data_IF_281470322331
#
_entry.id   IF_281470322331
#
_cell.length_a   1.000
_cell.length_b   1.000
_cell.length_c   1.000
_cell.angle_alpha   90.00
_cell.angle_beta   90.00
_cell.angle_gamma   90.00
#
_symmetry.space_group_name_H-M   'P 1'
#
loop_
_entity.id
_entity.type
_entity.pdbx_description
1 polymer ?
#
# COMPACT_ATOMS: atom_id res chain seq x y z
N UNK A 1 -62.38 -59.67 10.01
CA UNK A 1 -62.63 -57.87 9.25
C UNK A 1 -60.68 -57.86 9.73
N UNK A 2 -59.75 -57.87 8.58
CA UNK A 2 -58.90 -57.17 8.56
C UNK A 2 -58.58 -56.01 7.56
N UNK A 3 -58.40 -54.91 9.14
CA UNK A 3 -58.39 -53.07 8.90
C UNK A 3 -57.19 -52.92 8.21
N UNK A 4 -56.78 -53.11 6.82
CA UNK A 4 -55.25 -52.41 6.59
C UNK A 4 -54.95 -51.22 7.11
N UNK A 5 -53.73 -50.58 7.46
CA UNK A 5 -53.54 -49.44 7.93
C UNK A 5 -52.50 -49.18 7.09
N UNK A 6 -52.71 -48.39 6.24
CA UNK A 6 -51.86 -47.51 5.62
C UNK A 6 -50.82 -46.96 6.46
N UNK A 7 -49.70 -46.90 6.04
CA UNK A 7 -48.50 -46.18 6.49
C UNK A 7 -47.99 -45.08 5.58
N UNK A 8 -48.21 -43.77 5.82
CA UNK A 8 -48.14 -43.16 4.92
C UNK A 8 -46.64 -42.97 5.12
N UNK A 9 -45.77 -42.95 4.35
CA UNK A 9 -44.21 -42.52 4.60
C UNK A 9 -43.95 -41.05 4.34
N UNK A 10 -43.92 -40.43 5.40
CA UNK A 10 -43.76 -38.85 4.94
C UNK A 10 -42.37 -38.41 4.38
N UNK A 11 -41.82 -38.80 3.25
CA UNK A 11 -40.68 -38.28 2.87
C UNK A 11 -39.99 -36.68 3.32
N UNK A 12 -39.14 -36.67 4.31
CA UNK A 12 -38.35 -35.36 4.46
C UNK A 12 -37.56 -34.99 3.39
N UNK A 13 -38.22 -34.36 2.23
CA UNK A 13 -37.33 -33.78 1.55
C UNK A 13 -36.10 -32.74 2.29
N UNK A 14 -34.97 -33.16 2.41
CA UNK A 14 -33.58 -32.49 2.69
C UNK A 14 -33.67 -31.03 1.56
N UNK A 15 -34.58 -30.36 1.35
CA UNK A 15 -33.76 -29.23 0.35
C UNK A 15 -32.69 -28.83 0.81
N UNK A 16 -31.24 -29.32 0.03
CA UNK A 16 -29.81 -28.65 -0.15
C UNK A 16 -30.25 -27.16 -0.11
N UNK A 17 -29.86 -26.56 0.31
CA UNK A 17 -29.68 -25.35 0.05
C UNK A 17 -28.36 -25.19 -1.08
N UNK A 18 -28.43 -24.61 -1.80
CA UNK A 18 -26.89 -24.14 -2.57
C UNK A 18 -26.68 -23.06 -1.87
N UNK A 19 -25.59 -23.71 -0.74
CA UNK A 19 -24.39 -22.77 -0.29
C UNK A 19 -23.84 -21.89 -1.67
N UNK A 20 -24.55 -21.14 -2.10
CA UNK A 20 -23.72 -19.34 -3.39
C UNK A 20 -22.47 -19.58 -2.32
N UNK A 21 -21.04 -20.24 -2.66
CA UNK A 21 -20.13 -19.78 -2.11
C UNK A 21 -19.92 -18.49 -3.05
N UNK A 22 -20.17 -17.51 -2.57
CA UNK A 22 -20.13 -15.97 -3.15
C UNK A 22 -18.68 -16.29 -3.55
N UNK A 23 -17.88 -16.37 -4.85
CA UNK A 23 -16.68 -16.22 -5.05
C UNK A 23 -16.07 -14.78 -4.64
N UNK A 24 -15.59 -14.61 -3.20
CA UNK A 24 -14.47 -13.80 -3.67
C UNK A 24 -14.01 -13.39 -4.86
N UNK A 25 -14.66 -12.57 -5.75
CA UNK A 25 -13.81 -12.26 -6.55
C UNK A 25 -12.51 -11.08 -6.05
N UNK A 26 -11.85 -12.06 -5.83
CA UNK A 26 -10.38 -11.25 -5.50
C UNK A 26 -10.04 -10.03 -6.88
N UNK A 27 -10.89 -9.00 -6.19
CA UNK A 27 -10.45 -7.76 -6.91
C UNK A 27 -8.94 -7.68 -7.15
N UNK A 28 -8.33 -7.51 -7.93
CA UNK A 28 -6.80 -7.98 -8.35
C UNK A 28 -5.97 -7.06 -7.30
N UNK A 29 -5.39 -7.21 -6.19
CA UNK A 29 -4.89 -7.13 -5.80
C UNK A 29 -4.30 -5.54 -5.79
N UNK A 30 -4.83 -4.32 -5.31
CA UNK A 30 -4.11 -2.98 -5.34
C UNK A 30 -2.76 -2.96 -4.99
N UNK A 31 -1.84 -2.75 -6.53
CA UNK A 31 -0.24 -2.01 -6.53
C UNK A 31 -0.26 -1.40 -5.13
N UNK A 32 0.47 -2.19 -4.37
CA UNK A 32 1.37 -1.10 -3.43
C UNK A 32 1.58 0.16 -3.91
N UNK A 33 1.23 1.43 -3.16
CA UNK A 33 1.69 2.53 -3.56
C UNK A 33 3.27 2.78 -2.60
N UNK A 34 3.84 3.11 -3.78
CA UNK A 34 5.51 3.96 -3.16
C UNK A 34 5.70 5.37 -3.23
N UNK A 35 5.20 5.95 -2.42
CA UNK A 35 5.76 7.11 -2.22
C UNK A 35 7.01 7.87 -1.73
N UNK A 36 7.32 9.08 -2.80
CA UNK A 36 8.83 9.84 -2.63
C UNK A 36 8.53 10.97 -2.56
N UNK A 37 8.94 11.56 -1.23
CA UNK A 37 8.89 12.53 -0.44
C UNK A 37 10.17 13.38 -0.55
N UNK A 38 10.18 14.42 -1.33
CA UNK A 38 11.66 15.34 -1.47
C UNK A 38 11.61 16.71 -1.21
N UNK A 39 12.80 17.36 -1.48
CA UNK A 39 12.76 18.74 -2.19
C UNK A 39 14.09 18.99 -2.47
N UNK A 40 13.59 20.26 -3.08
CA UNK A 40 15.30 20.88 -4.42
C UNK A 40 16.18 21.31 -3.72
N UNK A 41 15.98 21.68 -1.96
CA UNK A 41 17.41 21.59 -1.09
C UNK A 41 17.89 20.39 -0.51
N UNK A 42 17.72 19.64 -1.00
CA UNK A 42 18.19 18.25 -0.07
C UNK A 42 19.15 17.77 -1.49
N UNK A 43 20.57 18.08 -1.06
CA UNK A 43 21.45 16.88 -1.53
C UNK A 43 21.12 15.84 -1.97
N UNK A 44 20.72 14.86 -0.86
CA UNK A 44 20.14 13.59 -0.70
C UNK A 44 18.99 13.25 -1.79
N UNK A 45 18.34 13.88 -2.07
CA UNK A 45 16.98 14.11 -2.66
C UNK A 45 17.96 13.84 -3.94
N UNK A 46 18.90 14.96 -4.41
CA UNK A 46 19.18 14.60 -5.47
C UNK A 46 20.35 13.67 -5.66
N UNK A 47 20.98 12.81 -5.09
CA UNK A 47 21.29 11.38 -5.26
C UNK A 47 19.83 10.86 -5.83
N UNK A 48 19.74 10.86 -5.02
CA UNK A 48 18.42 9.90 -4.98
C UNK A 48 17.61 9.93 -6.58
N UNK A 49 17.13 11.96 -7.07
CA UNK A 49 16.67 11.52 -8.36
C UNK A 49 18.08 10.91 -9.51
N UNK A 50 19.05 11.33 -9.42
CA UNK A 50 20.40 11.35 -10.21
C UNK A 50 20.46 9.90 -10.49
N UNK A 51 20.38 9.19 -9.50
CA UNK A 51 21.59 7.91 -9.25
C UNK A 51 20.39 6.42 -8.80
N UNK A 52 19.77 6.18 -8.09
CA UNK A 52 18.86 5.64 -7.49
C UNK A 52 17.35 5.41 -8.06
N UNK A 53 16.44 6.43 -8.57
CA UNK A 53 15.19 6.75 -9.21
C UNK A 53 15.39 6.31 -10.58
N UNK A 54 16.20 6.54 -11.65
CA UNK A 54 16.23 5.99 -12.72
C UNK A 54 16.46 4.35 -12.75
N UNK A 55 17.77 3.88 -11.93
CA UNK A 55 17.74 2.28 -11.62
C UNK A 55 16.37 1.99 -11.30
N UNK A 56 15.67 2.36 -10.76
CA UNK A 56 14.13 1.77 -9.66
C UNK A 56 13.27 1.93 -10.83
N UNK A 57 13.31 2.75 -11.89
CA UNK A 57 12.08 2.78 -12.81
C UNK A 57 12.90 1.84 -13.90
N UNK A 58 13.67 1.41 -14.03
CA UNK A 58 14.13 0.30 -15.03
C UNK A 58 14.32 -0.86 -14.26
N UNK A 59 13.55 -1.35 -12.70
CA UNK A 59 13.67 -2.59 -12.71
C UNK A 59 12.42 -2.96 -12.90
N UNK A 60 12.07 -4.24 -12.81
CA UNK A 60 10.67 -5.19 -12.51
C UNK A 60 10.38 -4.63 -11.90
N UNK A 61 10.16 -4.53 -10.61
CA UNK A 61 9.34 -3.59 -9.30
C UNK A 61 8.62 -2.69 -9.53
N UNK A 62 9.39 -2.04 -10.61
CA UNK A 62 8.83 -0.21 -11.03
C UNK A 62 7.32 -0.78 -11.07
N UNK A 63 6.67 -1.54 -12.41
CA UNK A 63 5.67 -2.37 -12.61
C UNK A 63 4.84 -2.77 -11.67
N UNK A 64 5.00 -3.24 -10.58
CA UNK A 64 4.36 -3.81 -9.79
C UNK A 64 4.01 -3.00 -8.61
N UNK A 65 4.17 -1.10 -8.60
CA UNK A 65 4.40 -0.35 -7.85
C UNK A 65 3.11 0.90 -8.12
N UNK A 66 2.18 1.00 -7.83
CA UNK A 66 1.81 2.62 -7.73
C UNK A 66 2.94 3.58 -7.57
N UNK A 67 4.19 4.28 -7.97
CA UNK A 67 4.87 5.18 -7.90
C UNK A 67 4.04 6.37 -8.16
N UNK A 68 4.33 7.56 -6.64
CA UNK A 68 4.22 8.61 -6.26
C UNK A 68 5.34 9.59 -5.93
N UNK A 69 5.41 10.60 -6.62
CA UNK A 69 6.34 11.81 -6.60
C UNK A 69 5.86 12.96 -5.42
N UNK A 70 5.79 13.64 -4.76
CA UNK A 70 5.54 14.36 -3.65
C UNK A 70 7.07 15.46 -3.27
N UNK A 71 6.90 16.41 -4.17
CA UNK A 71 8.24 17.28 -4.46
C UNK A 71 7.99 18.05 -4.36
N UNK A 72 8.97 19.32 -3.80
CA UNK A 72 8.65 20.32 -3.10
C UNK A 72 9.86 21.55 -2.93
N UNK A 73 9.94 22.74 -2.98
CA UNK A 73 11.29 23.70 -2.76
C UNK A 73 11.87 23.73 -1.94
N UNK A 74 11.23 23.39 -0.33
CA UNK A 74 11.65 23.28 0.70
C UNK A 74 11.05 21.87 1.52
N UNK A 75 12.08 21.45 2.26
CA UNK A 75 11.52 19.94 3.52
C UNK A 75 10.21 20.84 4.05
N UNK A 76 9.86 22.38 4.34
CA UNK A 76 9.02 22.63 5.60
C UNK A 76 7.49 22.39 4.41
N UNK A 77 7.72 22.51 3.29
CA UNK A 77 6.40 22.74 2.54
C UNK A 77 5.74 21.09 1.99
N UNK A 78 6.46 20.18 2.22
CA UNK A 78 6.27 18.55 2.80
C UNK A 78 5.10 18.64 3.50
N UNK A 79 5.37 19.61 4.63
CA UNK A 79 4.61 18.92 6.00
C UNK A 79 3.24 19.87 5.80
N UNK A 80 3.04 20.83 4.71
CA UNK A 80 1.47 21.53 4.44
C UNK A 80 0.55 20.27 3.08
N UNK A 81 -0.56 20.64 3.70
CA UNK A 81 -1.50 19.53 3.02
C UNK A 81 -1.54 19.92 1.59
N UNK A 82 -1.37 21.19 0.96
CA UNK A 82 -1.71 21.79 -0.29
C UNK A 82 -0.41 20.74 -0.94
N UNK A 83 0.58 20.25 -0.68
CA UNK A 83 1.77 20.34 -1.25
C UNK A 83 1.57 18.31 -2.02
N UNK A 84 0.35 18.10 -1.22
CA UNK A 84 0.23 16.90 -1.65
C UNK A 84 -1.11 16.66 -2.05
N UNK A 85 -1.15 15.59 -2.89
CA UNK A 85 -2.27 15.13 -3.98
C UNK A 85 -3.33 14.52 -3.22
N UNK A 86 -4.72 15.04 -3.41
CA UNK A 86 -5.93 15.01 -2.64
C UNK A 86 -6.02 13.56 -2.18
N UNK A 87 -5.72 12.39 -3.11
CA UNK A 87 -6.16 10.99 -2.81
C UNK A 87 -4.80 10.38 -1.51
N UNK A 88 -3.98 11.40 -1.09
CA UNK A 88 -2.98 10.79 -0.51
C UNK A 88 -2.37 12.29 0.74
N UNK A 89 -3.40 12.96 0.79
CA UNK A 89 -3.67 13.56 2.26
C UNK A 89 -3.34 12.95 3.39
N UNK A 90 -3.99 12.15 3.54
CA UNK A 90 -4.25 11.21 4.62
C UNK A 90 -3.14 10.64 5.08
N UNK A 91 -1.71 10.23 3.86
CA UNK A 91 -0.30 9.72 4.08
C UNK A 91 0.32 11.29 5.01
N UNK A 92 0.01 12.52 4.97
CA UNK A 92 0.34 13.49 5.93
C UNK A 92 -0.43 13.51 6.48
N UNK A 93 -1.32 13.46 7.03
CA UNK A 93 -1.87 13.37 8.03
C UNK A 93 -1.86 12.19 8.91
N UNK A 94 -1.91 11.27 8.94
CA UNK A 94 -0.83 9.62 9.59
C UNK A 94 0.49 9.94 10.08
N UNK A 95 1.37 10.63 9.45
CA UNK A 95 2.69 11.10 9.56
C UNK A 95 2.94 12.05 10.37
N UNK A 96 2.05 13.27 10.25
CA UNK A 96 2.14 13.75 11.73
C UNK A 96 1.69 13.38 12.30
N UNK A 97 0.69 12.46 13.03
CA UNK A 97 0.25 12.22 13.96
C UNK A 97 1.11 11.33 14.83
N UNK A 98 1.77 10.36 13.87
CA UNK A 98 2.89 9.41 14.64
C UNK A 98 4.09 9.91 14.66
N UNK A 99 4.35 11.12 14.65
CA UNK A 99 5.68 12.00 14.85
C UNK A 99 5.60 13.01 16.09
N UNK A 100 6.50 12.06 17.43
CA UNK A 100 6.84 12.88 18.50
C UNK A 100 7.66 14.07 18.30
N UNK A 101 7.26 15.27 17.64
CA UNK A 101 8.46 16.42 17.03
C UNK A 101 8.41 16.61 15.78
N UNK A 102 8.09 17.41 15.78
CA UNK A 102 8.02 18.14 14.35
C UNK A 102 9.46 18.40 13.58
N UNK A 103 10.73 18.49 14.02
CA UNK A 103 11.85 18.37 13.71
C UNK A 103 12.13 17.11 12.61
N UNK A 104 11.58 15.95 13.10
CA UNK A 104 12.17 14.78 12.54
C UNK A 104 11.06 15.08 11.23
N UNK A 105 10.25 15.91 11.30
CA UNK A 105 9.69 15.51 9.46
C UNK A 105 9.75 16.14 8.48
N UNK A 106 10.87 17.26 8.51
CA UNK A 106 11.29 17.68 7.61
C UNK A 106 12.38 17.22 6.63
N UNK A 107 13.37 15.91 7.04
CA UNK A 107 13.86 15.06 6.55
C UNK A 107 13.93 14.36 5.71
N UNK A 108 14.83 14.84 4.10
CA UNK A 108 14.55 14.29 2.93
C UNK A 108 15.64 13.37 2.48
N UNK A 109 15.50 12.47 1.42
CA UNK A 109 14.42 11.57 0.53
C UNK A 109 13.58 10.98 2.02
N UNK A 110 12.26 11.30 1.94
CA UNK A 110 11.38 10.30 2.81
C UNK A 110 10.41 9.26 1.57
N UNK A 111 10.21 7.76 2.15
CA UNK A 111 9.88 6.84 1.15
C UNK A 111 8.60 6.55 2.60
N UNK A 112 7.10 6.76 1.51
CA UNK A 112 6.55 5.88 2.41
C UNK A 112 5.75 4.34 1.19
N UNK A 113 5.55 3.54 1.89
CA UNK A 113 4.84 2.05 1.17
C UNK A 113 3.50 2.33 1.68
N UNK A 114 2.76 2.11 0.94
CA UNK A 114 1.29 1.95 1.32
C UNK A 114 0.62 0.63 0.97
N UNK A 115 -0.08 -0.05 1.31
CA UNK A 115 -0.49 -1.30 1.24
C UNK A 115 -1.85 -1.58 2.19
N UNK A 116 -3.00 -2.16 1.00
CA UNK A 116 -4.25 -2.18 1.89
C UNK A 116 -4.73 -0.64 2.63
N UNK A 117 -4.25 0.44 2.21
CA UNK A 117 -4.33 1.91 2.72
C UNK A 117 -4.04 2.21 3.92
N UNK A 118 -3.11 1.14 4.20
CA UNK A 118 -2.36 1.98 5.18
C UNK A 118 -0.87 2.00 5.28
N UNK A 119 -0.03 2.66 6.06
CA UNK A 119 1.34 3.14 5.46
C UNK A 119 1.94 2.04 6.55
N UNK A 120 2.83 0.67 5.54
CA UNK A 120 2.98 -0.33 6.12
C UNK A 120 4.61 -0.55 6.44
N UNK A 121 4.99 0.61 5.69
CA UNK A 121 6.72 1.54 6.26
C UNK A 121 7.32 2.60 5.54
N UNK A 122 7.95 2.79 6.22
CA UNK A 122 8.79 4.38 5.81
C UNK A 122 9.83 4.07 6.12
N UNK A 123 10.96 5.24 4.87
CA UNK A 123 12.56 4.95 5.32
C UNK A 123 12.71 6.57 5.04
N UNK A 124 13.52 6.83 5.35
CA UNK A 124 14.64 8.32 5.56
C UNK A 124 15.80 8.18 4.82
N UNK A 125 16.19 8.89 3.74
CA UNK A 125 17.58 8.92 3.19
C UNK A 125 17.92 7.61 2.01
N UNK A 126 18.79 7.77 1.43
CA UNK A 126 19.64 6.93 0.56
C UNK A 126 19.88 5.72 0.96
N UNK A 127 20.39 5.70 1.78
CA UNK A 127 21.26 4.58 2.70
C UNK A 127 19.65 3.98 3.18
N UNK A 128 18.93 4.00 3.99
CA UNK A 128 17.59 3.57 4.06
C UNK A 128 16.72 2.80 2.82
N UNK A 129 16.93 3.18 2.06
CA UNK A 129 16.10 2.91 0.53
C UNK A 129 16.70 2.20 0.16
N UNK A 130 18.41 1.51 -0.02
CA UNK A 130 18.93 1.03 -0.44
C UNK A 130 19.09 -0.54 0.42
N UNK A 131 19.05 0.19 1.46
CA UNK A 131 19.33 -1.69 2.62
C UNK A 131 18.21 -1.92 3.40
N UNK A 132 16.90 -0.95 3.14
CA UNK A 132 15.35 -1.23 3.91
C UNK A 132 14.61 -1.45 2.52
N UNK A 133 14.20 -0.62 2.32
CA UNK A 133 12.85 -0.13 1.62
C UNK A 133 13.08 -1.25 0.66
N UNK A 134 13.93 -0.73 -0.51
CA UNK A 134 14.25 -1.92 -1.75
C UNK A 134 14.05 -2.91 -1.08
N UNK A 135 14.74 -3.85 -0.51
CA UNK A 135 14.37 -5.29 -0.32
C UNK A 135 13.10 -5.77 0.20
N UNK A 136 12.37 -4.68 1.02
CA UNK A 136 11.11 -4.81 0.96
C UNK A 136 9.77 -4.62 0.02
N UNK A 137 10.36 -3.81 -0.91
CA UNK A 137 9.69 -3.56 -1.83
C UNK A 137 9.40 -4.93 -2.80
N UNK A 138 11.04 -5.40 -3.05
CA UNK A 138 11.07 -6.71 -3.93
C UNK A 138 10.21 -7.69 -3.07
N UNK A 139 10.48 -8.27 -1.58
CA UNK A 139 9.18 -9.07 -0.52
C UNK A 139 8.00 -8.87 -1.02
N UNK A 140 7.67 -7.50 -0.78
CA UNK A 140 6.35 -7.12 -1.31
C UNK A 140 5.70 -7.74 -2.48
N UNK A 141 6.29 -7.46 -3.47
CA UNK A 141 5.60 -7.33 -4.68
C UNK A 141 5.78 -8.83 -5.01
N UNK A 142 6.90 -9.65 -4.85
CA UNK A 142 6.99 -10.64 -4.88
C UNK A 142 5.71 -12.25 -4.62
N UNK A 143 5.77 -11.51 -3.55
CA UNK A 143 4.02 -12.06 -2.52
C UNK A 143 2.98 -12.22 -2.72
N UNK A 144 2.56 -11.07 -3.89
CA UNK A 144 1.34 -10.81 -4.81
C UNK A 144 1.53 -12.20 -5.38
N UNK A 145 0.27 -12.90 -5.98
CA UNK A 145 -0.10 -13.48 -6.70
C UNK A 145 -0.23 -12.96 -8.08
#
# INVERSE_FOLDING_TARGET
MLKRRTVIASGLGLAAAPMLARAVVAQGAKKPILIFAGDETSEACKVWRTQWEPLFKQAPVFQKVDYRVVFTKTPQLLLKPASWPADLRWVLDAFLMSQVGIEQGAETPRFFLIQGGQITFTAVGNNAWRDVMWPTLLDVTNSQP
#
